data_IF_123311596449
#
_entry.id   IF_123311596449
#
_cell.length_a   1.000
_cell.length_b   1.000
_cell.length_c   1.000
_cell.angle_alpha   90.00
_cell.angle_beta   90.00
_cell.angle_gamma   90.00
#
_symmetry.space_group_name_H-M   'P 1'
#
loop_
_entity.id
_entity.type
_entity.pdbx_description
1 polymer ?
#
# COMPACT_ATOMS: atom_id res chain seq x y z
N UNK A 1 -9.93 -2.01 -23.06
CA UNK A 1 -9.52 -2.91 -22.11
C UNK A 1 -9.19 -3.97 -22.62
N UNK A 2 -7.98 -4.40 -22.18
CA UNK A 2 -7.39 -5.69 -22.49
C UNK A 2 -6.89 -6.04 -20.69
N UNK A 3 -7.59 -7.28 -20.57
CA UNK A 3 -7.20 -8.51 -19.69
C UNK A 3 -6.16 -9.81 -19.80
N UNK A 4 -5.24 -9.51 -18.70
CA UNK A 4 -4.26 -10.87 -18.75
C UNK A 4 -4.88 -11.79 -18.63
N UNK A 5 -4.38 -12.95 -19.40
CA UNK A 5 -5.06 -14.33 -19.16
C UNK A 5 -4.43 -15.23 -18.84
N UNK A 6 -3.32 -14.96 -17.73
CA UNK A 6 -2.93 -15.59 -16.70
C UNK A 6 -3.84 -15.13 -15.52
N UNK A 7 -3.76 -13.94 -15.13
CA UNK A 7 -4.82 -13.57 -14.00
C UNK A 7 -5.87 -12.79 -14.47
N UNK A 8 -6.49 -11.65 -13.91
CA UNK A 8 -7.75 -10.72 -14.00
C UNK A 8 -7.24 -9.34 -13.94
N UNK A 9 -6.17 -9.37 -14.10
CA UNK A 9 -5.62 -7.25 -13.96
C UNK A 9 -5.68 -7.23 -15.66
N UNK A 10 -6.64 -6.03 -15.72
CA UNK A 10 -6.57 -5.15 -16.79
C UNK A 10 -4.99 -4.11 -17.00
N UNK A 11 -5.14 -4.17 -18.25
CA UNK A 11 -4.27 -3.28 -18.76
C UNK A 11 -4.42 -1.55 -18.20
N UNK A 12 -5.59 -1.40 -18.20
CA UNK A 12 -5.56 0.06 -17.10
C UNK A 12 -5.08 0.07 -15.59
N UNK A 13 -4.65 -0.79 -15.26
CA UNK A 13 -3.62 -0.59 -14.34
C UNK A 13 -2.45 0.29 -14.34
N UNK A 14 -2.31 1.83 -14.04
CA UNK A 14 -1.31 2.38 -13.97
C UNK A 14 0.12 1.72 -13.77
N UNK A 15 1.13 2.23 -15.41
CA UNK A 15 2.41 1.17 -14.86
C UNK A 15 2.61 0.20 -15.28
N UNK A 16 1.21 -0.60 -15.55
CA UNK A 16 1.17 -2.15 -15.90
C UNK A 16 1.85 -2.56 -17.38
N UNK A 17 2.73 -3.39 -17.55
CA UNK A 17 2.77 -3.50 -18.74
C UNK A 17 2.55 -5.15 -19.29
N UNK A 18 1.43 -5.20 -20.57
CA UNK A 18 1.47 -6.16 -20.81
C UNK A 18 2.25 -6.96 -22.49
N UNK A 19 2.75 -8.01 -22.40
CA UNK A 19 3.39 -8.77 -24.01
C UNK A 19 2.54 -10.21 -23.82
N UNK A 20 3.38 -10.65 -24.81
CA UNK A 20 2.39 -12.10 -25.06
C UNK A 20 3.49 -13.09 -24.84
N UNK A 21 2.19 -14.19 -24.37
CA UNK A 21 3.55 -15.44 -24.18
C UNK A 21 4.03 -16.11 -25.58
N UNK A 22 4.31 -17.27 -25.32
CA UNK A 22 4.88 -18.31 -25.99
C UNK A 22 3.26 -19.11 -26.89
N UNK A 23 2.31 -18.39 -26.08
CA UNK A 23 1.14 -19.33 -27.32
C UNK A 23 0.55 -18.13 -27.14
N UNK A 24 0.81 -16.77 -27.43
CA UNK A 24 -0.07 -15.60 -28.08
C UNK A 24 -1.06 -15.02 -26.95
N UNK A 25 -0.81 -15.57 -25.89
CA UNK A 25 -1.38 -14.91 -24.88
C UNK A 25 -1.51 -13.73 -23.95
N UNK A 26 -2.34 -12.69 -23.49
CA UNK A 26 -1.62 -11.60 -23.10
C UNK A 26 -0.98 -11.74 -21.61
N UNK A 27 -0.23 -11.74 -20.97
CA UNK A 27 0.87 -11.89 -19.78
C UNK A 27 0.87 -10.28 -19.35
N UNK A 28 0.35 -10.01 -18.46
CA UNK A 28 1.10 -8.62 -17.29
C UNK A 28 2.35 -8.95 -16.48
N UNK A 29 3.18 -7.66 -16.49
CA UNK A 29 4.47 -7.84 -15.44
C UNK A 29 4.43 -8.04 -14.68
N UNK A 30 3.47 -8.36 -13.38
CA UNK A 30 3.01 -8.75 -12.38
C UNK A 30 3.09 -10.18 -12.40
N UNK A 31 2.26 -10.92 -12.74
CA UNK A 31 2.36 -12.23 -13.67
C UNK A 31 4.01 -12.98 -14.53
N UNK A 32 4.37 -11.88 -15.46
CA UNK A 32 6.01 -12.50 -15.34
C UNK A 32 7.17 -12.14 -14.50
N UNK A 33 6.95 -11.02 -13.08
CA UNK A 33 7.85 -10.97 -12.07
C UNK A 33 7.68 -12.22 -11.09
N UNK A 34 6.53 -12.57 -11.08
CA UNK A 34 5.83 -13.56 -10.14
C UNK A 34 6.77 -14.69 -11.05
N UNK A 35 6.76 -15.05 -11.52
CA UNK A 35 7.45 -16.07 -12.43
C UNK A 35 8.55 -16.36 -12.42
N UNK A 36 9.29 -15.03 -12.61
CA UNK A 36 11.26 -14.77 -12.11
C UNK A 36 11.37 -15.06 -10.76
N UNK A 37 10.47 -14.54 -9.87
CA UNK A 37 10.86 -15.31 -8.79
C UNK A 37 11.15 -16.65 -8.10
N UNK A 38 10.99 -17.59 -9.18
CA UNK A 38 11.17 -18.94 -8.79
C UNK A 38 12.44 -18.64 -9.12
N UNK A 39 13.16 -18.37 -9.82
CA UNK A 39 14.39 -18.76 -10.11
C UNK A 39 15.64 -17.71 -9.06
N UNK A 40 14.96 -16.74 -8.20
CA UNK A 40 15.78 -16.14 -7.45
C UNK A 40 16.70 -17.15 -6.41
N UNK A 41 17.92 -17.12 -5.85
CA UNK A 41 18.32 -17.75 -4.80
C UNK A 41 17.74 -17.25 -3.80
N UNK A 42 17.13 -17.10 -3.00
CA UNK A 42 16.53 -16.25 -1.54
C UNK A 42 17.18 -16.54 -0.48
N UNK A 43 18.62 -18.05 -0.58
CA UNK A 43 19.22 -18.25 0.23
C UNK A 43 20.73 -17.56 0.33
N UNK A 44 20.75 -17.17 -0.88
CA UNK A 44 22.05 -15.90 -1.38
C UNK A 44 21.47 -14.60 -0.88
N UNK A 45 20.09 -14.14 -0.80
CA UNK A 45 20.17 -12.54 -0.71
C UNK A 45 19.70 -12.85 0.59
N UNK A 46 19.68 -13.45 1.25
CA UNK A 46 18.84 -13.18 2.97
C UNK A 46 20.61 -13.48 3.57
N UNK A 47 21.84 -13.87 3.23
CA UNK A 47 22.84 -13.88 3.29
C UNK A 47 23.47 -12.55 2.94
N UNK A 48 23.35 -11.53 1.97
CA UNK A 48 23.32 -10.29 2.08
C UNK A 48 23.01 -9.45 2.55
N UNK A 49 21.93 -9.69 3.05
CA UNK A 49 20.80 -9.14 4.27
C UNK A 49 21.14 -9.19 5.55
N UNK A 50 21.95 -9.88 5.61
CA UNK A 50 22.76 -10.90 6.97
C UNK A 50 24.14 -9.85 7.19
N UNK A 51 24.82 -9.82 5.72
CA UNK A 51 26.05 -8.96 6.26
C UNK A 51 25.61 -7.52 5.99
N UNK A 52 24.49 -7.10 5.34
CA UNK A 52 24.17 -5.90 5.23
C UNK A 52 23.45 -5.40 6.97
N UNK A 53 22.90 -6.16 7.38
CA UNK A 53 22.61 -5.57 8.89
C UNK A 53 23.76 -6.29 9.87
N UNK A 54 24.41 -6.24 9.74
CA UNK A 54 26.02 -6.81 10.69
C UNK A 54 26.82 -5.09 10.54
N UNK A 55 26.71 -4.26 9.25
CA UNK A 55 27.58 -3.12 9.49
C UNK A 55 26.68 -2.29 10.18
N UNK A 56 25.14 -2.26 10.39
CA UNK A 56 24.56 -1.33 11.49
C UNK A 56 24.10 -2.12 12.91
N UNK A 57 24.32 -3.16 12.77
CA UNK A 57 23.83 -4.12 14.35
C UNK A 57 25.10 -3.09 15.59
N UNK A 58 24.71 -2.54 16.33
CA UNK A 58 25.01 -1.60 17.10
C UNK A 58 26.91 -1.03 16.90
N UNK A 59 26.45 -0.43 15.85
CA UNK A 59 27.65 0.26 15.28
C UNK A 59 28.44 0.93 16.22
N UNK A 60 29.62 0.38 16.85
CA UNK A 60 30.45 1.46 17.89
C UNK A 60 29.49 1.89 18.79
N UNK A 61 28.05 1.30 19.16
CA UNK A 61 27.46 2.46 20.22
C UNK A 61 27.25 3.73 19.71
N UNK A 62 27.23 3.41 18.47
CA UNK A 62 26.76 4.97 18.23
C UNK A 62 25.61 5.33 17.32
N UNK A 63 24.63 4.11 17.67
CA UNK A 63 22.95 4.23 17.47
C UNK A 63 22.41 3.23 18.61
N UNK A 64 21.44 4.30 19.19
CA UNK A 64 20.49 3.77 19.73
C UNK A 64 19.82 2.61 19.59
N UNK A 65 19.58 2.40 17.76
CA UNK A 65 18.59 1.41 17.39
C UNK A 65 19.59 0.71 15.97
N UNK A 66 19.29 -0.45 15.83
CA UNK A 66 20.13 -0.67 14.13
C UNK A 66 19.23 -0.51 13.24
N UNK A 67 18.13 -0.30 13.32
CA UNK A 67 17.55 -0.17 11.84
C UNK A 67 15.92 0.40 12.24
N UNK A 68 15.47 1.17 11.37
CA UNK A 68 13.92 1.09 11.66
C UNK A 68 12.99 0.97 10.24
N UNK A 69 12.08 0.35 10.92
CA UNK A 69 10.78 -0.09 10.14
C UNK A 69 10.02 0.71 9.90
N UNK A 70 9.34 1.01 8.46
CA UNK A 70 8.05 1.47 8.43
C UNK A 70 6.82 0.60 8.55
N UNK A 71 6.12 0.49 9.74
CA UNK A 71 4.71 -0.09 10.23
C UNK A 71 3.79 0.69 10.25
N UNK A 72 2.46 0.11 9.61
CA UNK A 72 0.90 -0.34 9.95
C UNK A 72 0.48 -0.73 10.85
N UNK A 73 0.85 -1.78 11.28
CA UNK A 73 0.30 -2.38 12.22
C UNK A 73 -0.22 -4.16 11.26
N UNK A 74 0.02 -3.79 10.26
CA UNK A 74 -0.86 -4.97 9.14
C UNK A 74 0.23 -5.97 9.24
N UNK A 75 -0.43 -7.31 8.53
CA UNK A 75 0.67 -8.92 8.08
C UNK A 75 1.33 -8.62 7.62
N UNK A 76 2.08 -7.46 6.95
CA UNK A 76 3.25 -7.38 6.41
C UNK A 76 4.15 -6.67 7.41
N UNK A 77 3.68 -5.90 8.18
CA UNK A 77 4.48 -5.40 9.30
C UNK A 77 4.92 -5.93 10.72
N UNK A 78 4.01 -7.28 10.66
CA UNK A 78 4.31 -8.43 11.45
C UNK A 78 5.40 -9.21 11.25
N UNK A 79 5.24 -9.19 9.96
CA UNK A 79 6.57 -10.57 8.79
C UNK A 79 7.37 -9.15 9.23
N UNK A 80 7.33 -8.56 8.59
CA UNK A 80 9.02 -7.45 8.46
C UNK A 80 9.90 -7.50 10.03
N UNK A 81 9.34 -6.95 10.79
CA UNK A 81 9.48 -7.15 12.76
C UNK A 81 10.20 -8.39 12.82
N UNK A 82 9.46 -9.43 12.48
CA UNK A 82 9.95 -10.85 12.62
C UNK A 82 11.49 -10.98 12.17
N UNK A 83 11.19 -11.02 10.81
CA UNK A 83 12.75 -10.50 9.80
C UNK A 83 13.93 -9.96 10.91
N UNK A 84 13.23 -8.87 10.77
CA UNK A 84 14.53 -8.10 11.04
C UNK A 84 15.09 -8.31 13.04
N UNK A 85 13.52 -8.26 13.73
CA UNK A 85 14.21 -8.52 15.04
C UNK A 85 14.14 -9.77 15.56
N UNK A 86 13.88 -11.22 15.15
CA UNK A 86 13.73 -12.61 15.82
C UNK A 86 14.96 -13.39 14.76
N UNK A 87 14.75 -12.68 13.40
CA UNK A 87 15.87 -13.61 12.38
C UNK A 87 17.05 -13.31 12.66
N UNK A 88 17.10 -11.75 12.13
CA UNK A 88 18.24 -11.35 12.30
C UNK A 88 18.89 -10.88 13.44
N UNK A 89 18.11 -10.63 14.77
CA UNK A 89 18.95 -10.15 16.06
C UNK A 89 18.84 -8.43 16.45
N UNK A 90 18.17 -8.16 15.30
CA UNK A 90 18.49 -6.70 15.21
C UNK A 90 17.75 -5.72 16.34
N UNK A 91 18.19 -4.93 16.78
CA UNK A 91 17.14 -3.94 17.77
C UNK A 91 16.72 -2.68 17.06
N UNK A 92 14.97 -2.78 16.08
CA UNK A 92 14.40 -1.95 14.94
C UNK A 92 13.89 -0.75 15.97
N UNK A 93 13.95 0.22 15.51
CA UNK A 93 12.84 1.28 16.08
C UNK A 93 11.23 1.60 14.89
N UNK A 94 10.50 0.86 15.37
CA UNK A 94 9.30 1.15 14.27
C UNK A 94 8.59 2.51 14.46
N UNK A 95 8.35 3.16 12.69
CA UNK A 95 7.54 3.87 12.83
C UNK A 95 6.56 3.90 12.16
N UNK A 96 5.16 4.70 12.84
CA UNK A 96 3.87 4.62 11.99
C UNK A 96 3.24 5.91 11.96
N UNK A 97 2.30 5.78 10.80
CA UNK A 97 1.28 6.79 10.77
C UNK A 97 -0.15 6.19 10.66
N UNK A 98 -0.55 7.00 11.50
CA UNK A 98 -2.34 6.99 12.30
C UNK A 98 -3.19 7.67 11.08
N UNK A 99 -4.01 7.66 10.29
CA UNK A 99 -5.04 8.19 9.92
C UNK A 99 -5.97 9.17 11.02
N UNK A 100 -6.74 9.78 10.72
CA UNK A 100 -7.85 10.22 11.58
C UNK A 100 -9.06 9.50 11.16
N UNK A 101 -9.52 8.89 10.98
CA UNK A 101 -10.49 7.82 10.12
C UNK A 101 -10.95 7.26 11.53
N UNK A 102 -12.10 6.86 11.66
CA UNK A 102 -12.67 5.51 12.38
C UNK A 102 -11.50 4.27 12.15
N UNK A 103 -11.18 4.38 13.69
CA UNK A 103 -10.06 2.93 13.59
C UNK A 103 -11.25 1.77 14.28
N UNK A 104 -10.67 0.29 13.38
CA UNK A 104 -11.30 -0.92 13.29
C UNK A 104 -10.28 -1.11 14.70
N UNK A 105 -11.43 -2.08 15.20
CA UNK A 105 -10.61 -3.03 16.42
C UNK A 105 -9.66 -3.74 16.16
N UNK A 106 -9.52 -4.23 14.93
CA UNK A 106 -8.48 -5.12 14.66
C UNK A 106 -7.23 -4.43 14.44
N UNK A 107 -7.79 -2.60 13.88
CA UNK A 107 -6.54 -1.67 13.50
C UNK A 107 -5.64 -1.70 14.75
N UNK A 108 -6.67 -1.27 15.55
CA UNK A 108 -6.01 -0.78 17.48
C UNK A 108 -4.74 -2.12 17.72
N UNK A 109 -5.47 -3.12 17.96
CA UNK A 109 -4.75 -4.25 18.59
C UNK A 109 -3.70 -4.63 17.53
N UNK A 110 -3.72 -4.90 16.55
CA UNK A 110 -2.60 -5.04 15.42
C UNK A 110 -1.25 -3.91 15.69
N UNK A 111 -1.90 -2.53 15.69
CA UNK A 111 -0.53 -1.97 16.15
C UNK A 111 -0.06 -2.13 17.48
N UNK A 112 -0.99 -2.42 18.37
CA UNK A 112 -0.55 -2.81 19.48
C UNK A 112 0.17 -3.96 20.04
N UNK A 113 -0.11 -4.89 19.33
CA UNK A 113 0.17 -6.76 19.16
C UNK A 113 1.81 -6.53 18.56
N UNK A 114 2.45 -5.56 17.73
CA UNK A 114 3.53 -4.98 17.26
C UNK A 114 4.72 -5.16 18.32
N UNK A 115 4.26 -3.96 19.07
CA UNK A 115 4.96 -3.95 20.46
C UNK A 115 5.09 -4.75 21.23
N UNK A 116 4.08 -5.31 21.60
CA UNK A 116 3.87 -6.76 22.86
C UNK A 116 4.67 -7.78 22.65
N UNK A 117 4.00 -8.55 21.32
CA UNK A 117 4.47 -9.85 20.78
C UNK A 117 6.68 -8.87 20.33
N UNK A 118 6.53 -8.37 19.49
CA UNK A 118 8.25 -8.23 19.18
C UNK A 118 8.98 -7.29 20.65
N UNK A 119 8.47 -6.92 21.29
CA UNK A 119 9.66 -5.92 22.82
C UNK A 119 9.61 -4.98 21.67
N UNK A 120 9.40 -4.12 20.49
CA UNK A 120 9.16 -3.13 19.95
C UNK A 120 8.86 -1.82 20.32
N UNK A 121 9.75 -0.83 20.45
CA UNK A 121 9.45 1.04 20.51
C UNK A 121 8.67 1.21 19.32
N UNK A 122 7.83 1.94 19.01
CA UNK A 122 6.65 2.66 18.31
C UNK A 122 6.69 3.98 18.70
N UNK A 123 6.54 4.67 17.80
CA UNK A 123 6.25 6.23 17.07
C UNK A 123 5.82 6.44 16.04
N UNK A 124 4.39 6.50 16.33
CA UNK A 124 3.13 7.35 15.57
C UNK A 124 3.25 8.57 15.44
N UNK A 125 3.10 8.93 13.91
CA UNK A 125 2.43 10.66 13.83
C UNK A 125 1.12 10.32 13.65
N UNK A 126 1.00 11.05 14.02
CA UNK A 126 -1.24 11.28 14.23
C UNK A 126 -1.08 13.07 13.81
N UNK A 127 -1.08 12.90 12.13
CA UNK A 127 -1.02 14.50 11.86
C UNK A 127 -2.23 15.32 12.02
N UNK A 128 -2.16 16.54 11.57
CA UNK A 128 -2.91 17.73 12.17
C UNK A 128 -4.48 17.21 11.30
N UNK A 129 -5.30 17.41 11.72
CA UNK A 129 -6.80 16.87 11.55
C UNK A 129 -7.21 18.28 10.58
N UNK A 130 -7.09 19.57 10.98
CA UNK A 130 -7.51 20.56 9.81
C UNK A 130 -6.58 20.21 8.50
N UNK A 131 -5.31 20.18 8.68
CA UNK A 131 -4.37 20.35 7.11
C UNK A 131 -5.36 19.30 6.26
N UNK A 132 -4.99 17.95 7.64
CA UNK A 132 -5.96 15.94 6.82
C UNK A 132 -6.70 16.58 5.93
N UNK A 133 -7.81 17.07 6.39
CA UNK A 133 -9.23 17.04 5.95
C UNK A 133 -9.30 18.25 4.77
N UNK A 134 -8.55 19.52 4.73
CA UNK A 134 -8.45 20.61 3.34
C UNK A 134 -7.24 19.34 2.45
N UNK A 135 -6.58 19.04 2.67
CA UNK A 135 -5.73 18.32 1.79
C UNK A 135 -6.42 17.72 1.08
N UNK A 136 -7.03 16.27 1.62
CA UNK A 136 -7.99 15.32 1.32
C UNK A 136 -8.91 15.77 0.38
N UNK A 137 -9.85 16.83 0.40
CA UNK A 137 -10.63 17.29 0.24
C UNK A 137 -10.36 17.52 -1.41
N UNK A 138 -9.58 18.75 -1.30
CA UNK A 138 -8.48 18.97 -2.84
C UNK A 138 -8.08 17.77 -3.52
N UNK A 139 -7.22 16.81 -2.44
CA UNK A 139 -6.89 15.70 -3.39
C UNK A 139 -7.84 15.07 -4.00
N UNK A 140 -8.81 14.68 -3.33
CA UNK A 140 -10.29 14.12 -3.57
C UNK A 140 -10.76 15.01 -5.24
N UNK A 141 -11.28 16.05 -5.06
CA UNK A 141 -11.68 16.57 -5.83
C UNK A 141 -11.17 16.83 -6.98
N UNK A 142 -9.98 17.34 -7.15
CA UNK A 142 -8.91 17.13 -8.22
C UNK A 142 -8.66 16.53 -9.11
N UNK A 143 -8.36 15.12 -8.15
CA UNK A 143 -7.60 13.94 -8.63
C UNK A 143 -7.88 12.50 -8.72
N UNK A 144 -9.00 12.61 -7.66
CA UNK A 144 -10.23 11.56 -7.15
C UNK A 144 -9.30 10.79 -6.28
N UNK A 145 -8.38 11.08 -5.42
CA UNK A 145 -7.24 10.70 -4.69
C UNK A 145 -8.00 11.46 -3.18
N UNK A 146 -8.75 10.40 -2.48
CA UNK A 146 -9.19 10.45 -1.15
C UNK A 146 -8.73 10.86 0.12
N UNK A 147 -7.45 10.02 -0.07
CA UNK A 147 -6.34 9.22 0.80
C UNK A 147 -4.56 9.74 0.59
N UNK A 148 -4.55 10.13 -0.39
CA UNK A 148 -3.02 11.07 -0.62
C UNK A 148 -2.30 11.20 0.53
N UNK A 149 -3.04 12.39 1.00
CA UNK A 149 -2.47 12.86 1.97
C UNK A 149 -1.55 11.53 2.94
N UNK A 150 -2.36 10.67 3.64
CA UNK A 150 -2.13 9.58 4.78
C UNK A 150 -1.29 8.75 3.63
N UNK A 151 -1.28 8.47 1.90
CA UNK A 151 -0.43 7.78 1.25
C UNK A 151 1.11 8.21 1.30
N UNK A 152 0.76 9.59 1.29
CA UNK A 152 2.05 10.08 1.54
C UNK A 152 3.04 10.28 2.28
N UNK A 153 2.53 10.69 3.56
CA UNK A 153 3.19 10.30 4.76
C UNK A 153 3.60 8.80 5.26
N UNK A 154 3.28 8.15 4.86
CA UNK A 154 3.59 6.59 4.95
C UNK A 154 4.72 6.11 4.41
N UNK A 155 5.32 6.77 3.26
CA UNK A 155 6.45 7.12 2.48
C UNK A 155 7.27 7.93 2.92
N UNK A 156 7.43 9.33 3.50
CA UNK A 156 7.47 10.03 3.94
C UNK A 156 8.10 10.38 5.48
N UNK A 157 7.48 10.02 6.31
CA UNK A 157 7.43 10.41 7.74
C UNK A 157 8.77 9.32 8.48
N UNK A 158 8.74 8.04 7.65
CA UNK A 158 9.81 7.04 8.09
C UNK A 158 10.70 7.77 7.64
N UNK A 159 11.57 8.19 6.56
CA UNK A 159 12.78 8.77 6.10
C UNK A 159 13.34 10.02 7.15
N UNK A 160 11.96 10.77 7.31
CA UNK A 160 12.33 12.14 8.52
C UNK A 160 12.79 11.61 10.01
N UNK A 161 12.15 10.56 10.15
CA UNK A 161 12.27 10.05 11.14
C UNK A 161 13.68 8.69 11.63
N UNK A 162 13.89 8.75 10.67
CA UNK A 162 15.03 8.05 10.26
C UNK A 162 16.25 8.55 10.82
N UNK A 163 16.46 9.96 9.84
CA UNK A 163 17.12 11.09 9.80
C UNK A 163 16.97 11.51 11.69
N UNK A 164 16.20 12.07 11.96
CA UNK A 164 16.23 12.08 13.51
C UNK A 164 16.62 11.65 14.30
N UNK A 165 16.31 9.97 14.33
CA UNK A 165 16.83 8.74 15.24
C UNK A 165 18.27 8.35 14.83
N UNK A 166 19.12 9.34 13.89
CA UNK A 166 20.35 8.67 13.54
C UNK A 166 20.51 6.73 12.99
N UNK A 167 19.38 6.79 12.53
CA UNK A 167 18.83 5.55 12.62
C UNK A 167 19.26 5.09 10.73
N UNK A 168 20.27 4.74 10.02
CA UNK A 168 20.41 5.30 8.82
C UNK A 168 19.86 3.69 7.85
N UNK A 169 19.69 2.23 8.39
CA UNK A 169 19.03 1.31 7.65
C UNK A 169 17.45 1.50 8.51
N UNK A 170 16.86 1.97 6.71
CA UNK A 170 15.04 1.63 7.10
C UNK A 170 14.68 0.95 6.55
N UNK A 171 14.09 0.30 6.69
CA UNK A 171 13.45 -0.88 5.65
C UNK A 171 11.91 -1.09 5.47
N UNK A 172 11.64 -1.00 4.52
CA UNK A 172 9.64 -1.21 3.79
C UNK A 172 9.90 -2.60 3.52
N UNK A 173 8.57 -2.76 3.51
CA UNK A 173 8.20 -4.48 3.09
C UNK A 173 8.75 -4.58 1.65
N UNK A 174 7.40 -4.18 1.00
CA UNK A 174 7.85 -4.63 -0.75
C UNK A 174 8.41 -3.55 -1.90
N UNK A 175 8.45 -3.99 -2.62
CA UNK A 175 8.26 -3.03 -3.68
C UNK A 175 7.14 -3.45 -4.60
N UNK A 176 6.07 -2.36 -4.30
CA UNK A 176 4.73 -2.41 -4.73
C UNK A 176 4.72 -2.12 -6.33
N UNK A 177 5.60 -1.38 -7.02
CA UNK A 177 5.39 -1.92 -8.74
C UNK A 177 6.04 -3.04 -9.09
N UNK A 178 7.13 -3.65 -8.63
CA UNK A 178 7.23 -5.01 -8.73
C UNK A 178 6.85 -5.96 -8.60
N UNK A 179 6.36 -6.10 -7.22
CA UNK A 179 5.29 -7.36 -6.73
C UNK A 179 3.90 -7.13 -7.12
N UNK A 180 3.37 -6.16 -7.41
CA UNK A 180 2.10 -5.85 -8.08
C UNK A 180 1.39 -5.25 -9.31
N UNK A 181 2.26 -5.17 -10.73
CA UNK A 181 2.56 -4.90 -11.71
C UNK A 181 2.35 -3.50 -12.09
N UNK A 182 3.90 -2.60 -11.69
CA UNK A 182 4.11 -1.23 -12.19
C UNK A 182 4.79 -1.17 -13.43
N UNK A 183 5.63 -0.42 -13.40
CA UNK A 183 6.98 0.14 -14.14
C UNK A 183 8.12 -0.51 -13.89
N UNK A 184 7.89 -1.33 -13.03
CA UNK A 184 9.21 -1.89 -12.31
C UNK A 184 9.70 -3.28 -13.30
N UNK A 185 10.27 -3.77 -14.10
CA UNK A 185 10.75 -5.11 -14.94
C UNK A 185 11.76 -5.64 -13.75
N UNK A 186 12.31 -5.14 -13.07
CA UNK A 186 13.75 -5.46 -12.20
C UNK A 186 13.25 -5.65 -10.84
N UNK A 187 13.51 -6.11 -10.01
CA UNK A 187 13.84 -6.22 -8.61
C UNK A 187 15.05 -5.87 -7.82
N UNK A 188 15.14 -4.15 -7.24
CA UNK A 188 15.85 -3.17 -6.20
C UNK A 188 15.85 -3.46 -4.98
N UNK A 189 17.41 -4.07 -4.51
CA UNK A 189 16.68 -3.46 -2.66
C UNK A 189 16.84 -2.55 -2.54
N UNK A 190 17.44 -0.86 -3.31
CA UNK A 190 17.29 0.01 -2.85
C UNK A 190 15.78 0.82 -2.62
N UNK A 191 15.13 1.35 -1.75
CA UNK A 191 14.17 2.14 -1.64
C UNK A 191 13.92 3.52 -1.79
N UNK A 192 15.23 4.03 -2.38
CA UNK A 192 15.30 5.75 -2.26
C UNK A 192 14.53 6.23 -3.08
N UNK A 193 13.79 5.19 -3.94
CA UNK A 193 12.67 6.30 -4.84
C UNK A 193 11.48 5.36 -4.81
N UNK A 194 10.91 5.20 -3.77
CA UNK A 194 9.73 5.08 -2.73
C UNK A 194 8.68 5.99 -3.33
N UNK A 195 9.16 7.56 -3.45
CA UNK A 195 8.34 8.25 -3.21
C UNK A 195 7.64 8.41 -4.75
N UNK A 196 8.24 7.99 -5.77
CA UNK A 196 7.80 7.43 -7.32
C UNK A 196 6.93 6.23 -7.22
N UNK A 197 6.67 5.60 -6.13
CA UNK A 197 5.71 4.91 -6.45
C UNK A 197 4.46 5.60 -6.95
N UNK A 198 3.48 4.78 -7.57
CA UNK A 198 2.08 5.23 -8.05
C UNK A 198 1.01 5.31 -6.95
N UNK A 199 1.45 5.26 -5.60
CA UNK A 199 0.58 5.62 -4.48
C UNK A 199 1.21 7.06 -3.88
N UNK A 200 2.29 6.82 -3.58
CA UNK A 200 2.73 8.69 -3.26
C UNK A 200 3.02 9.36 -4.29
N UNK A 201 2.13 9.19 -5.59
CA UNK A 201 2.93 9.72 -7.12
C UNK A 201 2.94 11.43 -6.36
N UNK A 202 3.75 11.53 -7.71
CA UNK A 202 4.33 13.28 -6.98
C UNK A 202 2.91 14.09 -7.71
N UNK A 203 2.42 14.45 -6.20
CA UNK A 203 1.60 15.77 -6.96
C UNK A 203 2.41 16.92 -6.40
N UNK A 204 2.63 18.01 -7.00
CA UNK A 204 2.76 19.79 -6.45
C UNK A 204 2.62 19.96 -5.32
N UNK A 205 3.14 19.43 -4.00
CA UNK A 205 2.71 20.23 -2.40
C UNK A 205 2.70 21.70 -2.40
N UNK A 206 3.31 22.27 -3.29
CA UNK A 206 2.90 23.55 -2.89
C UNK A 206 1.60 24.16 -3.78
N UNK A 207 0.94 23.37 -4.47
CA UNK A 207 -0.84 23.69 -4.96
C UNK A 207 -1.50 23.68 -3.99
N UNK A 208 -1.60 22.29 -2.83
CA UNK A 208 -1.60 22.91 -1.00
C UNK A 208 -1.44 24.18 -0.32
N UNK A 209 -0.25 24.60 -0.40
CA UNK A 209 -0.29 25.98 0.60
C UNK A 209 -1.19 26.78 0.02
N UNK A 210 -1.81 27.68 1.01
CA UNK A 210 -2.77 28.86 1.23
C UNK A 210 -2.90 29.60 1.86
N UNK A 211 -4.31 30.55 2.28
CA UNK A 211 -4.00 31.04 3.69
C UNK A 211 -4.43 30.10 4.93
N UNK A 212 -4.85 29.24 4.80
CA UNK A 212 -5.36 28.37 5.63
C UNK A 212 -3.75 27.10 6.29
N UNK A 213 -3.45 26.32 4.79
CA UNK A 213 -1.81 25.65 5.01
C UNK A 213 -1.12 26.35 4.73
N UNK A 214 -0.17 26.38 5.39
CA UNK A 214 1.14 26.90 5.17
C UNK A 214 2.48 25.94 5.32
N UNK A 215 3.04 26.32 4.39
CA UNK A 215 4.86 25.79 4.12
C UNK A 215 4.77 24.54 5.68
N UNK A 216 4.79 25.31 6.76
CA UNK A 216 5.25 24.10 7.88
C UNK A 216 4.12 23.03 8.14
N UNK A 217 3.15 23.45 7.74
CA UNK A 217 2.30 22.31 8.02
C UNK A 217 2.18 20.97 6.84
N UNK A 218 3.23 21.20 6.11
CA UNK A 218 3.39 20.10 5.14
C UNK A 218 4.79 19.89 5.10
N UNK A 219 5.66 20.01 6.11
CA UNK A 219 6.90 19.80 6.02
C UNK A 219 7.63 18.04 6.23
N UNK A 220 6.71 17.72 6.44
CA UNK A 220 6.55 16.17 6.38
C UNK A 220 6.55 15.50 4.84
N UNK A 221 6.27 16.35 4.41
CA UNK A 221 5.86 15.81 3.03
C UNK A 221 6.70 16.12 2.20
N UNK A 222 7.55 16.99 2.48
CA UNK A 222 8.55 17.20 1.57
C UNK A 222 9.35 15.83 1.50
N UNK A 223 10.30 15.62 0.17
CA UNK A 223 11.69 14.44 0.32
C UNK A 223 12.50 14.89 0.79
N UNK A 224 13.58 14.39 2.04
CA UNK A 224 14.91 15.22 1.82
C UNK A 224 15.41 15.35 1.09
N UNK A 225 16.22 15.97 0.79
CA UNK A 225 17.22 16.38 -0.30
C UNK A 225 18.19 14.99 -0.51
N UNK A 226 19.11 15.36 -1.63
CA UNK A 226 19.60 14.48 -1.99
C UNK A 226 20.99 13.94 -0.88
N UNK A 227 21.52 15.25 -0.31
CA UNK A 227 22.84 15.27 0.80
C UNK A 227 22.22 13.79 2.30
N UNK A 228 20.82 14.37 2.52
CA UNK A 228 20.20 13.92 3.68
C UNK A 228 19.79 12.58 3.17
N UNK A 229 19.74 12.16 1.69
CA UNK A 229 18.88 10.46 1.43
C UNK A 229 20.07 9.91 1.41
N UNK A 230 21.30 10.53 1.44
CA UNK A 230 22.81 10.02 1.23
C UNK A 230 23.18 9.25 2.30
N UNK A 231 22.87 9.86 3.60
CA UNK A 231 22.70 9.62 4.65
C UNK A 231 22.24 8.06 5.14
N UNK A 232 21.27 7.58 4.48
CA UNK A 232 20.27 6.69 4.71
C UNK A 232 20.39 5.75 3.80
N UNK A 233 20.18 4.49 4.09
CA UNK A 233 19.82 3.04 3.31
C UNK A 233 18.92 2.39 3.51
N UNK A 234 17.85 3.08 2.78
CA UNK A 234 16.72 2.21 2.72
C UNK A 234 16.71 1.25 2.15
N UNK A 235 15.79 0.24 1.89
CA UNK A 235 15.84 -1.10 1.59
C UNK A 235 14.37 -1.58 1.19
N UNK A 236 14.17 -2.24 0.13
CA UNK A 236 12.68 -3.13 0.06
C UNK A 236 13.17 -4.68 0.74
N UNK A 237 12.49 -4.94 1.69
CA UNK A 237 12.87 -6.65 2.67
C UNK A 237 12.04 -7.54 1.52
N UNK A 238 11.13 -7.33 0.69
CA UNK A 238 10.60 -8.57 -0.64
C UNK A 238 11.80 -8.82 -1.47
N UNK A 239 12.92 -7.74 -1.42
CA UNK A 239 14.44 -8.32 -2.69
C UNK A 239 15.19 -9.53 -1.37
N UNK A 240 15.14 -9.49 -0.61
CA UNK A 240 15.88 -10.47 0.35
C UNK A 240 15.60 -11.86 0.72
N UNK A 241 13.85 -11.46 0.85
CA UNK A 241 13.32 -12.70 1.30
C UNK A 241 12.00 -13.07 0.34
N UNK A 242 11.72 -14.20 0.35
CA UNK A 242 10.24 -14.64 -0.79
C UNK A 242 9.02 -13.88 0.13
N UNK A 243 8.88 -13.15 -0.40
CA UNK A 243 8.03 -11.91 0.00
C UNK A 243 6.33 -12.94 -0.98
N UNK A 244 5.14 -12.71 0.17
CA UNK A 244 4.18 -13.42 -0.38
C UNK A 244 2.96 -13.00 0.64
N UNK A 245 2.20 -12.26 0.14
CA UNK A 245 1.58 -11.32 1.00
C UNK A 245 0.05 -12.02 2.08
N UNK A 246 -0.24 -13.43 1.23
CA UNK A 246 -0.77 -14.63 2.01
C UNK A 246 -0.01 -15.11 2.93
N UNK A 247 0.96 -15.61 2.55
CA UNK A 247 1.73 -16.20 3.66
C UNK A 247 2.55 -15.46 5.02
N UNK A 248 2.60 -14.42 4.48
CA UNK A 248 2.69 -13.03 5.54
C UNK A 248 1.25 -13.11 6.80
N UNK A 249 1.04 -12.95 5.84
CA UNK A 249 -0.97 -13.49 6.49
C UNK A 249 -1.03 -14.04 7.32
N UNK A 250 -0.97 -15.55 7.14
CA UNK A 250 -1.06 -16.97 7.88
C UNK A 250 -0.03 -17.08 8.90
N UNK A 251 1.29 -16.58 8.73
CA UNK A 251 2.55 -15.85 9.48
C UNK A 251 1.66 -14.78 10.39
N UNK A 252 1.35 -14.00 10.64
CA UNK A 252 1.24 -12.85 10.94
C UNK A 252 -0.06 -13.20 12.38
N UNK A 253 -1.05 -13.98 11.49
CA UNK A 253 -2.20 -14.60 12.76
C UNK A 253 -1.83 -15.61 13.27
N UNK A 254 -0.36 -16.45 13.04
CA UNK A 254 0.46 -16.98 14.45
C UNK A 254 0.98 -16.25 15.52
N UNK A 255 0.80 -14.97 15.29
CA UNK A 255 1.82 -13.66 16.13
C UNK A 255 0.87 -12.51 16.22
N UNK A 256 -0.74 -13.36 16.69
CA UNK A 256 -1.58 -12.73 17.41
C UNK A 256 -2.31 -11.23 16.61
N UNK A 257 -1.77 -11.30 14.63
CA UNK A 257 -2.57 -10.62 14.21
C UNK A 257 -4.38 -10.92 14.03
N UNK A 258 -4.92 -9.92 14.13
CA UNK A 258 -6.28 -9.93 13.91
C UNK A 258 -6.91 -9.52 12.71
N UNK A 259 -7.57 -9.95 11.70
CA UNK A 259 -8.54 -9.66 10.58
C UNK A 259 -9.58 -8.99 11.09
N UNK A 260 -10.57 -8.59 10.21
CA UNK A 260 -12.11 -8.00 10.00
C UNK A 260 -12.76 -9.10 10.50
N UNK A 261 -12.52 -10.72 10.44
CA UNK A 261 -13.64 -11.44 10.77
C UNK A 261 -14.60 -11.26 11.59
N UNK A 262 -15.75 -10.82 11.90
CA UNK A 262 -16.69 -11.05 12.56
C UNK A 262 -16.48 -9.58 13.00
N UNK A 263 -15.58 -8.62 12.48
CA UNK A 263 -16.16 -6.84 12.83
C UNK A 263 -16.43 -6.37 11.51
N UNK A 264 -16.46 -6.61 10.19
CA UNK A 264 -16.34 -5.74 9.26
C UNK A 264 -16.10 -7.04 8.10
N UNK A 265 -17.51 -7.54 7.02
CA UNK A 265 -17.69 -8.29 6.03
C UNK A 265 -17.73 -7.14 4.81
N UNK A 266 -16.42 -6.59 4.32
CA UNK A 266 -16.07 -6.04 3.16
C UNK A 266 -16.74 -6.51 1.82
N UNK A 267 -17.80 -5.96 1.10
CA UNK A 267 -18.51 -6.46 0.06
C UNK A 267 -17.34 -5.85 -1.03
N UNK A 268 -16.70 -5.01 -1.35
CA UNK A 268 -15.78 -4.78 -1.96
C UNK A 268 -14.48 -5.61 -1.84
N UNK A 269 -13.91 -5.78 -1.27
CA UNK A 269 -12.51 -6.66 -1.49
C UNK A 269 -12.97 -8.25 -0.99
N UNK A 270 -12.01 -9.03 -2.29
CA UNK A 270 -11.61 -10.39 -2.17
C UNK A 270 -10.86 -10.85 -0.53
N UNK A 271 -10.49 -10.13 0.32
CA UNK A 271 -10.08 -10.45 1.64
C UNK A 271 -10.62 -9.69 2.85
N UNK A 272 -9.82 -10.09 3.92
CA UNK A 272 -10.45 -9.93 5.00
C UNK A 272 -9.24 -9.04 5.89
N UNK A 273 -7.88 -9.55 5.44
CA UNK A 273 -6.73 -9.18 6.50
C UNK A 273 -5.59 -8.29 5.46
N UNK A 274 -6.28 -7.33 5.04
CA UNK A 274 -5.60 -6.32 4.40
C UNK A 274 -5.60 -4.70 4.58
N UNK A 275 -5.38 -3.99 4.43
CA UNK A 275 -5.67 -2.25 5.05
C UNK A 275 -6.79 -2.75 6.00
N UNK A 276 -6.80 -3.15 7.09
CA UNK A 276 -7.45 -3.28 8.57
C UNK A 276 -7.76 -2.37 8.90
N UNK A 277 -6.41 -1.55 8.96
CA UNK A 277 -6.17 -0.30 10.14
C UNK A 277 -7.71 0.84 10.31
N UNK A 278 -8.14 1.24 9.28
CA UNK A 278 -9.16 2.33 9.70
C UNK A 278 -9.80 1.83 8.41
N UNK A 279 -11.46 2.57 8.27
CA UNK A 279 -12.92 2.51 7.64
C UNK A 279 -12.59 3.18 6.56
N UNK A 280 -12.22 4.39 6.59
CA UNK A 280 -12.47 5.37 5.47
C UNK A 280 -11.22 5.48 4.72
N UNK A 281 -10.34 5.40 5.00
CA UNK A 281 -8.84 4.84 4.43
C UNK A 281 -9.41 3.65 3.48
N UNK A 282 -9.73 3.30 3.48
CA UNK A 282 -10.29 1.86 2.52
C UNK A 282 -10.86 2.33 1.30
N UNK A 283 -11.40 3.72 1.33
CA UNK A 283 -11.90 3.92 -0.07
C UNK A 283 -10.77 4.13 -1.44
N UNK A 284 -9.78 4.64 -0.92
CA UNK A 284 -8.79 4.81 -2.03
C UNK A 284 -8.55 3.29 -2.87
N UNK A 285 -8.67 1.99 -2.02
CA UNK A 285 -8.88 0.60 -2.99
C UNK A 285 -9.56 0.91 -4.23
N UNK A 286 -10.94 1.55 -3.68
CA UNK A 286 -12.26 1.28 -4.66
C UNK A 286 -12.58 2.63 -5.86
N UNK A 287 -11.59 4.02 -5.49
CA UNK A 287 -11.38 4.75 -6.32
C UNK A 287 -10.75 4.66 -7.48
N UNK A 288 -9.89 3.41 -7.60
CA UNK A 288 -9.22 2.93 -8.82
C UNK A 288 -10.56 2.85 -9.74
N UNK A 289 -11.66 2.05 -9.53
CA UNK A 289 -12.62 1.45 -9.97
C UNK A 289 -13.16 2.66 -10.76
N UNK A 290 -13.76 3.98 -10.70
CA UNK A 290 -14.15 4.93 -11.69
C UNK A 290 -12.88 5.32 -12.70
N UNK A 291 -11.75 5.07 -12.70
CA UNK A 291 -10.42 6.08 -13.19
C UNK A 291 -9.88 4.85 -14.12
N UNK A 292 -9.66 3.74 -13.79
CA UNK A 292 -8.90 2.80 -14.30
C UNK A 292 -9.79 1.32 -14.91
N UNK A 293 -11.19 0.90 -14.24
CA UNK A 293 -12.21 -0.10 -14.86
C UNK A 293 -11.94 -0.93 -13.13
N UNK A 294 -10.78 -1.55 -12.77
CA UNK A 294 -10.41 -1.91 -11.34
C UNK A 294 -10.12 -1.15 -10.08
N UNK A 295 -10.78 -2.18 -9.04
CA UNK A 295 -10.05 -2.01 -7.45
C UNK A 295 -9.92 -3.13 -6.46
N UNK A 296 -10.25 -3.29 -5.74
CA UNK A 296 -9.73 -4.15 -4.70
C UNK A 296 -9.67 -5.43 -4.87
N UNK A 297 -10.99 -5.85 -5.46
CA UNK A 297 -11.02 -7.74 -5.82
C UNK A 297 -10.22 -7.87 -6.70
N UNK A 298 -9.59 -6.96 -7.92
CA UNK A 298 -9.15 -7.49 -8.97
C UNK A 298 -7.57 -7.23 -8.54
N UNK A 299 -7.52 -6.31 -7.58
CA UNK A 299 -5.59 -6.92 -6.87
C UNK A 299 -5.77 -8.01 -5.82
N UNK A 300 -6.49 -8.30 -5.44
CA UNK A 300 -6.24 -9.59 -4.46
C UNK A 300 -6.74 -11.03 -5.68
N UNK A 301 -7.48 -10.70 -6.18
CA UNK A 301 -8.07 -11.97 -7.38
C UNK A 301 -6.84 -11.89 -8.07
N UNK A 302 -6.23 -11.06 -8.41
CA UNK A 302 -4.88 -11.25 -9.32
C UNK A 302 -3.81 -12.04 -8.34
N UNK A 303 -3.44 -11.44 -7.17
CA UNK A 303 -2.60 -12.10 -6.49
C UNK A 303 -2.98 -13.53 -6.25
N UNK A 304 -3.97 -14.06 -5.92
CA UNK A 304 -4.49 -15.24 -5.15
C UNK A 304 -4.34 -16.30 -6.63
N UNK A 305 -4.55 -15.76 -8.04
CA UNK A 305 -4.47 -16.51 -9.13
C UNK A 305 -3.12 -17.10 -9.20
N UNK A 306 -2.41 -15.92 -9.04
CA UNK A 306 -0.67 -16.03 -8.89
C UNK A 306 0.08 -16.80 -8.21
N UNK A 307 -0.91 -16.79 -6.56
CA UNK A 307 -0.37 -17.93 -5.34
C UNK A 307 -1.27 -18.75 -5.53
N UNK A 308 -1.66 -19.43 -6.83
CA UNK A 308 -2.49 -20.64 -6.50
C UNK A 308 -3.43 -21.30 -5.72
N UNK A 309 -4.13 -20.22 -5.15
CA UNK A 309 -5.41 -19.99 -4.19
C UNK A 309 -6.56 -19.87 -5.05
N UNK A 310 -6.68 -19.12 -6.63
CA UNK A 310 -7.78 -19.21 -6.95
C UNK A 310 -7.64 -19.70 -8.57
N UNK A 311 -8.39 -20.43 -8.87
CA UNK A 311 -8.67 -20.28 -10.23
C UNK A 311 -8.47 -19.32 -11.19
N UNK A 312 -8.11 -18.92 -12.22
CA UNK A 312 -8.70 -17.63 -13.22
C UNK A 312 -10.27 -17.59 -13.44
N UNK A 313 -11.48 -18.77 -13.65
CA UNK A 313 -12.38 -18.66 -13.23
C UNK A 313 -13.19 -18.12 -11.84
N UNK A 314 -12.87 -18.42 -10.84
CA UNK A 314 -13.38 -18.10 -9.79
C UNK A 314 -12.64 -16.78 -9.44
N UNK A 315 -11.95 -16.64 -9.62
CA UNK A 315 -11.72 -14.95 -9.76
C UNK A 315 -11.97 -13.86 -10.48
N UNK A 316 -12.29 -14.26 -11.88
CA UNK A 316 -12.96 -13.55 -12.53
C UNK A 316 -14.84 -13.50 -11.78
N UNK A 317 -15.49 -14.69 -11.32
CA UNK A 317 -16.82 -14.58 -10.56
C UNK A 317 -16.23 -13.41 -9.86
N UNK A 318 -15.16 -13.93 -8.84
CA UNK A 318 -15.20 -12.65 -7.66
C UNK A 318 -15.16 -11.48 -8.26
N UNK A 319 -13.96 -11.41 -8.66
CA UNK A 319 -13.93 -9.71 -9.79
C UNK A 319 -15.50 -8.94 -10.01
N UNK A 320 -16.08 -10.13 -10.74
CA UNK A 320 -17.59 -9.20 -11.66
C UNK A 320 -18.44 -9.14 -10.24
N UNK A 321 -18.53 -10.14 -8.99
CA UNK A 321 -19.39 -9.47 -8.10
C UNK A 321 -18.78 -8.66 -7.13
N UNK A 322 -17.92 -7.95 -7.11
CA UNK A 322 -17.43 -7.10 -5.93
C UNK A 322 -16.55 -5.89 -6.10
N UNK A 323 -15.97 -5.78 -7.69
CA UNK A 323 -15.27 -5.10 -7.44
C UNK A 323 -15.86 -3.74 -8.07
N UNK A 324 -16.96 -3.52 -8.31
CA UNK A 324 -17.98 -2.30 -8.62
C UNK A 324 -18.70 -1.87 -7.19
N UNK A 325 -18.36 -2.86 -6.63
CA UNK A 325 -18.71 -2.34 -5.06
C UNK A 325 -17.65 -1.61 -4.30
N UNK A 326 -18.83 -0.32 -3.76
CA UNK A 326 -17.89 0.14 -2.28
C UNK A 326 -19.17 -0.04 -1.32
N UNK A 327 -18.45 -0.31 0.07
CA UNK A 327 -18.90 -0.12 1.60
C UNK A 327 -19.50 1.57 1.36
N UNK A 328 -21.10 0.97 2.46
CA UNK A 328 -21.51 2.41 2.88
C UNK A 328 -20.75 2.86 3.39
N UNK A 329 -20.23 2.18 4.75
CA UNK A 329 -19.30 2.00 5.50
C UNK A 329 -18.29 3.40 5.75
N UNK A 330 -17.21 2.87 4.29
CA UNK A 330 -16.34 3.51 4.28
C UNK A 330 -16.80 4.86 3.40
N UNK A 331 -17.81 4.93 2.87
CA UNK A 331 -18.44 5.95 2.28
C UNK A 331 -18.92 7.53 3.69
N UNK A 332 -19.72 7.01 4.63
CA UNK A 332 -20.14 7.39 5.43
C UNK A 332 -19.15 7.84 6.60
N UNK A 333 -17.87 6.94 6.67
CA UNK A 333 -16.96 7.44 7.62
C UNK A 333 -16.00 8.53 7.09
N UNK A 334 -15.94 7.93 5.78
CA UNK A 334 -14.77 9.40 5.10
C UNK A 334 -15.54 10.76 5.19
N UNK A 335 -16.85 10.46 4.69
CA UNK A 335 -17.59 12.06 4.76
C UNK A 335 -18.11 12.86 5.90
N UNK A 336 -18.00 12.07 6.79
CA UNK A 336 -18.27 12.94 8.49
C UNK A 336 -16.65 13.20 8.84
N UNK A 337 -15.58 12.26 8.47
CA UNK A 337 -14.65 12.62 8.86
C UNK A 337 -14.47 14.50 7.97
N UNK A 338 -14.13 14.28 6.44
CA UNK A 338 -14.11 15.80 5.55
C UNK A 338 -14.96 16.33 5.72
N UNK A 339 -16.43 16.16 6.23
CA UNK A 339 -17.25 16.90 6.28
C UNK A 339 -18.13 17.34 4.73
N UNK A 340 -18.58 16.16 4.35
CA UNK A 340 -19.09 16.78 2.84
C UNK A 340 -20.35 15.59 3.45
N UNK A 341 -21.29 16.13 2.81
CA UNK A 341 -22.61 15.37 2.24
C UNK A 341 -22.07 14.19 1.42
N UNK A 342 -22.96 12.86 1.61
CA UNK A 342 -23.07 12.08 0.35
C UNK A 342 -23.47 12.24 -0.88
N UNK A 343 -24.18 13.08 -1.05
CA UNK A 343 -24.58 13.85 -2.37
C UNK A 343 -23.68 14.40 -2.85
N UNK A 344 -22.50 15.18 -2.27
CA UNK A 344 -21.43 16.02 -2.35
C UNK A 344 -20.58 15.18 -3.28
N UNK A 345 -20.02 13.91 -2.34
CA UNK A 345 -19.26 12.69 -2.42
C UNK A 345 -19.36 12.04 -3.68
N UNK A 346 -20.85 12.19 -3.96
CA UNK A 346 -20.82 11.09 -5.59
C UNK A 346 -21.05 11.81 -6.52
N UNK A 347 -21.01 13.55 -6.31
CA UNK A 347 -20.69 14.10 -7.62
C UNK A 347 -19.43 14.42 -7.65
N UNK A 348 -18.40 14.19 -6.63
CA UNK A 348 -16.83 14.53 -6.67
C UNK A 348 -17.12 12.92 -7.64
N UNK A 349 -16.99 11.83 -7.40
CA UNK A 349 -16.69 10.76 -7.82
C UNK A 349 -17.33 10.39 -9.66
N UNK A 350 -18.04 10.82 -9.59
CA UNK A 350 -19.29 10.81 -11.27
C UNK A 350 -17.97 11.86 -11.85
N UNK A 351 -17.36 12.61 -11.52
CA UNK A 351 -15.93 13.41 -12.25
C UNK A 351 -14.95 12.76 -12.63
N UNK A 352 -14.99 11.78 -11.96
CA UNK A 352 -13.51 11.34 -12.29
C UNK A 352 -13.49 9.39 -12.80
N UNK A 353 -14.87 9.27 -13.30
CA UNK A 353 -15.16 8.06 -14.60
C UNK A 353 -14.21 8.40 -15.75
N UNK A 354 -13.52 7.44 -15.87
CA UNK A 354 -13.14 7.42 -16.84
C UNK A 354 -13.98 7.01 -18.59
N UNK A 355 -14.26 8.07 -19.64
CA UNK A 355 -15.38 7.38 -20.27
C UNK A 355 -14.51 6.83 -21.13
N UNK A 356 -13.42 6.93 -21.50
CA UNK A 356 -13.16 5.72 -22.54
C UNK A 356 -13.45 4.17 -21.92
N UNK A 357 -13.16 3.74 -20.52
CA UNK A 357 -13.76 2.93 -19.98
C UNK A 357 -15.13 2.59 -19.82
N UNK A 358 -16.05 3.52 -19.23
CA UNK A 358 -17.53 3.63 -18.85
C UNK A 358 -18.35 4.28 -20.28
N UNK A 359 -19.42 3.63 -19.62
CA UNK A 359 -20.94 4.62 -19.98
C UNK A 359 -21.45 4.41 -19.04
N UNK A 360 -22.95 5.40 -19.43
CA UNK A 360 -23.85 5.65 -18.23
C UNK A 360 -25.12 5.06 -19.01
N UNK A 361 -25.68 3.64 -18.61
CA UNK A 361 -26.99 3.46 -19.14
C UNK A 361 -27.96 4.02 -18.95
N UNK A 362 -29.14 3.75 -19.32
CA UNK A 362 -30.48 4.52 -19.64
C UNK A 362 -31.13 5.03 -17.75
N UNK A 363 -30.54 4.20 -16.85
CA UNK A 363 -31.01 4.74 -16.07
C UNK A 363 -29.76 5.47 -14.89
N UNK A 364 -28.85 6.05 -16.08
CA UNK A 364 -27.59 6.91 -15.39
C UNK A 364 -26.77 6.04 -14.52
N UNK A 365 -26.76 4.43 -14.46
CA UNK A 365 -25.35 3.95 -13.66
C UNK A 365 -24.22 3.75 -14.36
N UNK A 366 -23.02 4.05 -14.14
CA UNK A 366 -21.89 3.76 -14.80
C UNK A 366 -21.87 2.45 -15.03
N UNK A 367 -21.92 1.96 -16.58
CA UNK A 367 -20.91 0.44 -16.40
C UNK A 367 -19.66 -0.02 -17.43
N UNK A 368 -19.09 -0.80 -17.45
CA UNK A 368 -17.79 -0.91 -17.86
C UNK A 368 -17.83 -1.32 -19.20
N UNK A 369 -17.92 -1.00 -20.43
CA UNK A 369 -17.63 -1.12 -21.92
C UNK A 369 -17.27 -2.41 -21.91
N UNK A 370 -15.68 -2.87 -21.76
CA UNK A 370 -15.56 -4.13 -21.72
C UNK A 370 -15.26 -5.12 -20.20
N UNK A 371 -15.79 -5.98 -20.07
CA UNK A 371 -15.85 -6.76 -18.78
C UNK A 371 -14.93 -7.67 -19.33
N UNK A 372 -14.35 -7.91 -17.89
CA UNK A 372 -13.34 -9.48 -17.62
C UNK A 372 -14.29 -10.72 -18.24
N UNK A 373 -14.07 -11.26 -18.99
CA UNK A 373 -14.38 -12.78 -19.41
C UNK A 373 -13.12 -13.82 -18.96
#
# INVERSE_FOLDING_TARGET
MIYCDHCVMPNTRPGINFTKDKEGKNICSACINHKNKENIDYKARFKELEALCDKYRRMNGKFEYDCAIAVSGGKDSHFQVHIMKEKLGMNPILFSVEDNFTMTEAGKKNLKNLSETFGCHIISLKPDIKTQKKVMLKTFEKYGKPTWFIDRLIYSYPFAMALKFNTPLLVYGENVSYEYGGSDTEETPSAKEIFLNGVASDLNINEFIDDEIKEENLQLFFNPNKDKLDKLNPIYLSYFVKWNSYSNYIFAKSRGFTDLEGEWDRTMCAENFDQVDSIGYSLHAWMKYPKFGHACASDYAARFVRYGLLSRKEAIELVQKRDHKLDNKCVEDFCNFIGISKTTFWKIVEKHYNMDLFYKNDFGEFKLKNKLQ
#
